data_IF_110206644813
#
_entry.id   IF_110206644813
#
_cell.length_a   1.000
_cell.length_b   1.000
_cell.length_c   1.000
_cell.angle_alpha   90.00
_cell.angle_beta   90.00
_cell.angle_gamma   90.00
#
_symmetry.space_group_name_H-M   'P 1'
#
loop_
_entity.id
_entity.type
_entity.pdbx_description
1 polymer ?
#
# COMPACT_ATOMS: atom_id res chain seq x y z
N UNK A 1 -6.16 -2.31 6.73
CA UNK A 1 -6.81 -3.42 5.44
C UNK A 1 -7.60 -4.00 7.28
N UNK A 2 -8.82 -4.68 6.24
CA UNK A 2 -10.35 -3.95 7.09
C UNK A 2 -11.61 -4.51 6.90
N UNK A 3 -12.14 -5.01 6.88
CA UNK A 3 -13.85 -4.75 6.71
C UNK A 3 -14.74 -3.79 6.63
N UNK A 4 -15.02 -2.55 5.67
CA UNK A 4 -15.53 -1.58 5.97
C UNK A 4 -16.29 -0.99 6.40
N UNK A 5 -17.79 -2.35 6.50
CA UNK A 5 -18.81 -2.20 7.19
C UNK A 5 -18.85 -1.88 8.66
N UNK A 6 -17.80 -3.53 9.14
CA UNK A 6 -17.82 -3.37 10.25
C UNK A 6 -16.96 -2.47 10.89
N UNK A 7 -15.77 -1.69 10.44
CA UNK A 7 -14.50 -0.70 10.73
C UNK A 7 -15.54 0.45 11.01
N UNK A 8 -16.33 1.29 9.59
CA UNK A 8 -16.89 1.65 10.02
C UNK A 8 -18.10 2.17 11.45
N UNK A 9 -18.46 0.70 11.49
CA UNK A 9 -19.46 0.74 12.80
C UNK A 9 -18.99 0.73 14.17
N UNK A 10 -17.21 0.43 14.16
CA UNK A 10 -16.29 0.36 15.27
C UNK A 10 -16.49 1.82 15.64
N UNK A 11 -17.00 2.42 16.84
CA UNK A 11 -16.34 3.49 17.24
C UNK A 11 -15.20 3.67 18.48
N UNK A 12 -13.89 2.97 18.28
CA UNK A 12 -13.05 3.00 19.80
C UNK A 12 -12.14 3.29 18.84
N UNK A 13 -10.77 3.43 19.77
CA UNK A 13 -9.63 3.85 19.53
C UNK A 13 -8.86 2.76 18.48
N UNK A 14 -8.01 2.97 17.48
CA UNK A 14 -7.50 2.19 16.71
C UNK A 14 -7.05 0.79 17.61
N UNK A 15 -6.22 0.88 18.59
CA UNK A 15 -5.98 -0.15 19.61
C UNK A 15 -6.87 -1.22 20.18
N UNK A 16 -7.84 -0.47 20.21
CA UNK A 16 -8.81 -1.21 21.21
C UNK A 16 -9.58 -1.70 19.85
N UNK A 17 -9.90 -1.78 18.83
CA UNK A 17 -10.60 -2.50 17.74
C UNK A 17 -10.44 -4.24 17.85
N UNK A 18 -11.77 -4.88 17.82
CA UNK A 18 -11.59 -6.10 17.87
C UNK A 18 -12.54 -6.45 16.43
N UNK A 19 -12.32 -5.52 15.52
CA UNK A 19 -13.36 -5.77 14.04
C UNK A 19 -12.24 -6.89 13.38
N UNK A 20 -13.26 -7.18 12.58
CA UNK A 20 -12.45 -7.97 11.16
C UNK A 20 -11.40 -6.80 10.68
N UNK A 21 -10.43 -7.63 9.90
CA UNK A 21 -9.23 -6.92 9.16
C UNK A 21 -8.58 -8.22 7.86
N UNK A 22 -9.39 -8.28 7.71
CA UNK A 22 -9.78 -8.98 6.32
C UNK A 22 -8.80 -8.34 5.32
N UNK A 23 -7.79 -9.39 4.60
CA UNK A 23 -6.71 -9.18 3.13
C UNK A 23 -7.26 -8.89 2.18
N UNK A 24 -7.34 -8.05 1.71
CA UNK A 24 -7.55 -8.32 -0.34
C UNK A 24 -6.26 -7.76 -1.01
N UNK A 25 -6.09 -8.45 -2.08
CA UNK A 25 -4.84 -8.29 -3.05
C UNK A 25 -5.68 -8.26 -4.12
N UNK A 26 -4.97 -7.79 -5.23
CA UNK A 26 -5.02 -7.82 -7.05
C UNK A 26 -3.83 -8.86 -7.44
N UNK A 27 -4.24 -9.94 -8.55
CA UNK A 27 -2.93 -10.39 -8.77
C UNK A 27 -3.42 -10.41 -10.21
N UNK A 28 -2.77 -11.74 -10.82
CA UNK A 28 -2.72 -11.70 -12.47
C UNK A 28 -4.21 -12.20 -12.83
N UNK A 29 -4.89 -12.76 -11.81
CA UNK A 29 -5.94 -13.51 -12.22
C UNK A 29 -7.26 -12.82 -11.55
N UNK A 30 -7.32 -11.79 -10.63
CA UNK A 30 -7.97 -10.75 -9.93
C UNK A 30 -7.12 -8.94 -10.15
N UNK A 31 -7.23 -8.54 -11.33
CA UNK A 31 -6.26 -7.57 -11.89
C UNK A 31 -6.81 -6.13 -10.91
N UNK A 32 -5.79 -5.46 -10.96
CA UNK A 32 -6.33 -3.30 -10.86
C UNK A 32 -5.70 -2.95 -11.01
N UNK A 33 -5.72 -2.01 -11.92
CA UNK A 33 -4.47 -1.75 -13.15
C UNK A 33 -4.63 -0.12 -11.97
N UNK A 34 -5.56 0.61 -11.55
CA UNK A 34 -5.66 1.75 -11.01
C UNK A 34 -4.81 1.64 -9.26
N UNK A 35 -5.27 0.86 -8.58
CA UNK A 35 -4.29 0.61 -7.41
C UNK A 35 -3.60 0.25 -7.54
N UNK A 36 -2.61 -0.38 -8.93
CA UNK A 36 -1.72 -1.25 -8.79
C UNK A 36 -0.77 0.40 -9.62
N UNK A 37 -0.91 1.09 -10.23
CA UNK A 37 -0.57 2.29 -10.94
C UNK A 37 -0.36 3.27 -10.30
N UNK A 38 -0.82 3.52 -9.18
CA UNK A 38 -1.19 4.50 -8.56
C UNK A 38 -0.28 4.35 -7.14
N UNK A 39 0.49 3.05 -6.68
CA UNK A 39 1.20 2.49 -5.60
C UNK A 39 2.69 2.49 -6.36
N UNK A 40 2.91 2.43 -7.84
CA UNK A 40 3.66 2.62 -8.76
C UNK A 40 4.38 3.96 -8.60
N UNK A 41 3.32 4.74 -8.84
CA UNK A 41 3.67 5.98 -9.03
C UNK A 41 3.94 6.53 -7.51
N UNK A 42 3.88 6.30 -6.65
CA UNK A 42 3.88 6.47 -5.39
C UNK A 42 5.36 6.36 -4.82
N UNK A 43 5.57 4.95 -4.88
CA UNK A 43 6.98 4.45 -5.78
C UNK A 43 8.10 5.50 -5.91
N UNK A 44 7.49 5.21 -6.90
CA UNK A 44 8.91 6.10 -8.42
C UNK A 44 9.03 7.36 -7.76
N UNK A 45 7.73 8.20 -7.51
CA UNK A 45 8.22 9.59 -6.79
C UNK A 45 8.92 9.72 -5.29
N UNK A 46 8.99 8.12 -4.29
CA UNK A 46 9.83 8.39 -3.38
C UNK A 46 11.28 8.23 -3.51
N UNK A 47 11.10 7.27 -4.66
CA UNK A 47 12.68 7.07 -4.98
C UNK A 47 13.01 8.02 -5.36
N UNK A 48 13.17 9.20 -5.70
CA UNK A 48 13.11 10.49 -6.11
C UNK A 48 13.86 11.01 -5.24
N UNK A 49 13.34 11.47 -4.31
CA UNK A 49 13.11 11.68 -2.61
C UNK A 49 14.60 10.66 -1.79
N UNK A 50 14.68 9.60 -2.36
CA UNK A 50 15.51 9.08 -1.36
C UNK A 50 16.49 8.75 -1.90
N UNK A 51 16.31 9.16 -3.07
CA UNK A 51 18.29 8.95 -3.97
C UNK A 51 19.63 9.57 -3.52
N UNK A 52 19.59 11.07 -2.64
CA UNK A 52 20.41 11.51 -2.38
C UNK A 52 20.92 10.88 -0.94
N UNK A 53 19.95 10.44 -0.03
CA UNK A 53 19.93 10.09 1.76
C UNK A 53 20.11 8.31 1.65
N UNK A 54 19.52 7.73 0.92
CA UNK A 54 19.92 6.44 0.70
C UNK A 54 19.42 5.84 -0.90
N UNK A 55 20.88 5.96 -1.42
CA UNK A 55 20.56 5.35 -2.68
C UNK A 55 20.19 3.72 -2.82
N UNK A 56 20.40 2.79 -2.10
CA UNK A 56 19.58 1.31 -2.06
C UNK A 56 18.40 1.34 -1.55
N UNK A 57 17.99 2.26 -0.40
CA UNK A 57 16.54 2.23 -0.77
C UNK A 57 15.84 2.86 -2.17
N UNK A 58 16.39 4.02 -2.25
CA UNK A 58 16.19 4.61 -3.71
C UNK A 58 15.91 3.98 -4.91
N UNK A 59 17.47 2.69 -5.17
CA UNK A 59 17.14 1.50 -5.95
C UNK A 59 15.76 0.39 -5.94
N UNK A 60 15.65 -0.13 -4.55
CA UNK A 60 14.50 -0.97 -4.23
C UNK A 60 13.27 -0.37 -4.22
N UNK A 61 13.07 0.88 -4.52
CA UNK A 61 11.79 1.58 -4.52
C UNK A 61 11.48 1.71 -6.08
N UNK A 62 12.74 1.98 -6.73
CA UNK A 62 12.38 1.66 -8.72
C UNK A 62 11.88 0.58 -8.99
N UNK A 63 12.59 -0.58 -8.50
CA UNK A 63 12.86 -1.70 -8.52
C UNK A 63 11.23 -2.36 -8.47
N UNK A 64 10.27 -1.45 -7.49
CA UNK A 64 8.90 -1.84 -6.95
C UNK A 64 8.22 -1.33 -7.95
N UNK A 65 8.03 -0.53 -8.43
CA UNK A 65 7.40 0.57 -9.39
C UNK A 65 7.23 -0.30 -10.65
N UNK A 66 8.16 -0.96 -11.20
CA UNK A 66 8.27 -1.62 -12.19
C UNK A 66 7.78 -2.74 -12.47
N UNK A 67 7.65 -3.39 -11.18
CA UNK A 67 7.22 -4.79 -10.85
C UNK A 67 5.57 -5.24 -10.74
#
# INVERSE_FOLDING_TARGET
VGEPVADHHCWERPEDMDTPRTLYKIDQHTPGSEIAAETAAALAASSIVFRGIDSTYSHLLVTRAES
#
